data_IF_408545157729
#
_entry.id   IF_408545157729
#
_cell.length_a   1.000
_cell.length_b   1.000
_cell.length_c   1.000
_cell.angle_alpha   90.00
_cell.angle_beta   90.00
_cell.angle_gamma   90.00
#
_symmetry.space_group_name_H-M   'P 1'
#
loop_
_entity.id
_entity.type
_entity.pdbx_description
1 polymer ?
#
# COMPACT_ATOMS: atom_id res chain seq x y z
N UNK A 1 -9.37 -8.20 6.05
CA UNK A 1 -9.77 -8.73 5.16
C UNK A 1 -11.52 -9.37 4.67
N UNK A 2 -12.36 -9.59 4.97
CA UNK A 2 -13.49 -9.53 4.70
C UNK A 2 -13.76 -8.38 3.74
N UNK A 3 -13.51 -7.02 4.57
CA UNK A 3 -13.77 -5.90 3.58
C UNK A 3 -13.00 -5.43 2.69
N UNK A 4 -12.25 -6.21 2.59
CA UNK A 4 -11.01 -5.54 0.91
C UNK A 4 -11.82 -6.68 -0.18
N UNK A 5 -12.01 -7.83 0.22
CA UNK A 5 -12.74 -8.82 -0.57
C UNK A 5 -14.18 -9.04 -0.67
N UNK A 6 -14.74 -7.73 -0.08
CA UNK A 6 -16.06 -7.94 0.04
C UNK A 6 -16.67 -6.19 -1.27
N UNK A 7 -16.97 -6.89 -2.10
CA UNK A 7 -17.68 -6.09 -3.22
C UNK A 7 -18.01 -4.57 -3.15
N UNK A 8 -18.52 -4.12 -1.82
CA UNK A 8 -19.11 -3.20 -1.79
C UNK A 8 -18.24 -2.54 -0.80
N UNK A 9 -17.71 -3.46 0.44
CA UNK A 9 -16.59 -2.67 0.67
C UNK A 9 -15.40 -2.14 0.07
N UNK A 10 -15.04 -3.10 -0.64
CA UNK A 10 -13.43 -2.70 -1.40
C UNK A 10 -13.47 -1.22 -2.33
N UNK A 11 -14.80 -1.36 -2.68
CA UNK A 11 -15.80 -0.49 -4.02
C UNK A 11 -15.15 1.25 -2.96
N UNK A 12 -15.88 1.41 -1.63
CA UNK A 12 -15.92 2.24 -0.92
C UNK A 12 -13.84 2.48 -0.35
N UNK A 13 -13.71 1.33 -0.03
CA UNK A 13 -12.32 1.63 0.25
C UNK A 13 -11.11 2.07 -0.56
N UNK A 14 -11.72 1.83 -1.55
CA UNK A 14 -10.87 2.47 -3.35
C UNK A 14 -11.45 4.07 -3.66
N UNK A 15 -12.56 4.43 -3.18
CA UNK A 15 -12.80 5.56 -3.06
C UNK A 15 -12.15 6.57 -2.25
N UNK A 16 -12.23 5.93 -0.80
CA UNK A 16 -11.59 6.85 0.18
C UNK A 16 -10.12 7.03 0.03
N UNK A 17 -9.25 6.13 -0.88
CA UNK A 17 -7.82 5.74 -1.03
C UNK A 17 -7.34 6.89 -2.18
N UNK A 18 -8.58 6.69 -3.37
CA UNK A 18 -7.89 7.95 -4.55
C UNK A 18 -8.05 8.99 -3.39
N UNK A 19 -9.26 9.75 -3.40
CA UNK A 19 -9.23 11.17 -2.59
C UNK A 19 -8.55 11.23 -1.41
N UNK A 20 -7.75 10.61 -0.75
CA UNK A 20 -6.55 10.44 -0.18
C UNK A 20 -5.16 11.13 -1.17
N UNK A 21 -4.95 9.97 -2.45
CA UNK A 21 -4.06 10.49 -2.67
C UNK A 21 -4.10 11.08 -4.04
N UNK A 22 -4.91 12.02 -4.14
CA UNK A 22 -5.48 12.77 -5.18
C UNK A 22 -4.10 14.19 -4.90
N UNK A 23 -3.85 14.42 -6.09
CA UNK A 23 -2.82 15.81 -6.13
C UNK A 23 -1.33 15.31 -5.40
N UNK A 24 -1.16 13.69 -5.41
CA UNK A 24 0.54 13.41 -4.86
C UNK A 24 1.26 12.82 -6.24
N UNK A 25 0.62 12.78 -7.28
CA UNK A 25 1.40 12.64 -8.34
C UNK A 25 1.95 11.04 -8.36
N UNK A 26 1.07 9.79 -8.10
CA UNK A 26 1.09 8.41 -7.89
C UNK A 26 1.45 8.05 -9.11
N UNK A 27 2.30 6.89 -9.03
CA UNK A 27 2.77 6.17 -10.44
C UNK A 27 2.18 4.97 -9.70
N UNK A 28 2.22 4.32 -8.68
CA UNK A 28 2.32 3.04 -8.31
C UNK A 28 1.87 3.17 -7.13
N UNK A 29 1.10 1.54 -6.45
CA UNK A 29 0.63 1.53 -4.93
C UNK A 29 0.23 -0.52 -4.88
N UNK A 30 1.20 -0.22 -4.08
CA UNK A 30 1.16 -1.58 -3.55
C UNK A 30 1.67 -2.05 -2.32
N UNK A 31 2.21 -3.28 -1.22
CA UNK A 31 2.23 -3.20 -0.24
C UNK A 31 2.92 -4.88 -0.50
N UNK A 32 3.00 -5.29 1.09
CA UNK A 32 3.55 -6.63 1.46
C UNK A 32 2.24 -7.50 1.23
N UNK A 33 2.41 -8.78 0.06
CA UNK A 33 1.24 -9.87 0.22
C UNK A 33 1.04 -10.26 1.44
N UNK A 34 -0.08 -10.44 1.82
CA UNK A 34 -1.49 -10.92 0.92
C UNK A 34 -2.03 -9.50 1.17
N UNK A 35 -1.93 -8.73 2.04
CA UNK A 35 -2.77 -7.67 2.93
C UNK A 35 -3.22 -6.24 2.15
N UNK A 36 -2.51 -6.09 1.09
CA UNK A 36 -2.29 -5.01 0.11
C UNK A 36 -2.54 -5.81 -0.88
N UNK A 37 -2.65 -7.06 -1.41
CA UNK A 37 -3.23 -7.15 -2.53
C UNK A 37 -4.14 -6.47 -3.06
N UNK A 38 -5.52 -7.15 -2.83
CA UNK A 38 -6.80 -6.88 -2.90
C UNK A 38 -7.24 -5.19 -3.17
N UNK A 39 -6.64 -4.54 -2.27
CA UNK A 39 -6.34 -3.02 -2.52
C UNK A 39 -5.79 -2.34 -3.70
N UNK A 40 -4.16 -3.13 -3.76
CA UNK A 40 -3.67 -2.40 -4.60
C UNK A 40 -4.12 -2.81 -6.09
N UNK A 41 -4.82 -3.90 -6.30
CA UNK A 41 -5.44 -4.36 -7.50
C UNK A 41 -6.48 -3.63 -7.48
N UNK A 42 -7.88 -3.03 -7.40
CA UNK A 42 -8.62 -2.25 -6.80
C UNK A 42 -8.72 -1.26 -7.06
N UNK A 43 -7.86 -0.27 -6.79
CA UNK A 43 -7.30 0.92 -6.87
C UNK A 43 -6.48 1.32 -8.02
N UNK A 44 -5.56 0.57 -8.97
CA UNK A 44 -5.53 0.09 -10.20
C UNK A 44 -6.22 0.17 -11.22
N UNK A 45 -7.20 -0.22 -11.01
CA UNK A 45 -8.38 -0.68 -11.90
C UNK A 45 -9.61 0.54 -11.83
N UNK A 46 -9.85 1.27 -10.51
CA UNK A 46 -10.52 2.26 -10.76
C UNK A 46 -9.72 3.91 -11.41
N UNK A 47 -8.66 3.49 -11.10
CA UNK A 47 -7.83 4.63 -11.24
C UNK A 47 -7.68 4.76 -12.80
N UNK A 48 -7.32 3.50 -13.77
CA UNK A 48 -7.57 3.08 -14.76
C UNK A 48 -9.20 4.36 -15.37
N UNK A 49 -9.94 3.46 -15.19
CA UNK A 49 -11.69 3.92 -15.37
C UNK A 49 -11.41 5.36 -15.37
N UNK A 50 -11.00 5.81 -14.74
CA UNK A 50 -10.97 7.56 -13.99
C UNK A 50 -10.00 8.46 -14.73
N UNK A 51 -9.37 7.94 -16.08
CA UNK A 51 -8.14 8.13 -16.86
C UNK A 51 -6.89 9.07 -16.11
N UNK A 52 -6.88 8.46 -14.91
CA UNK A 52 -5.41 8.46 -13.86
C UNK A 52 -4.71 7.57 -13.80
N UNK A 53 -4.16 6.77 -14.33
CA UNK A 53 -3.90 5.54 -14.20
C UNK A 53 -2.49 5.13 -13.33
N UNK A 54 -3.03 4.15 -11.94
CA UNK A 54 -1.80 3.99 -11.32
C UNK A 54 -1.30 2.40 -11.32
N UNK A 55 -0.26 2.14 -11.14
CA UNK A 55 0.09 0.42 -11.77
C UNK A 55 -0.03 -0.12 -10.29
N UNK A 56 -0.37 -1.15 -9.89
CA UNK A 56 -0.11 -2.08 -9.06
C UNK A 56 1.13 -2.55 -8.66
N UNK A 57 1.40 -2.64 -7.63
CA UNK A 57 2.68 -4.06 -7.50
C UNK A 57 2.00 -4.50 -6.18
N UNK A 58 3.19 -5.58 -5.78
CA UNK A 58 3.09 -6.28 -4.62
C UNK A 58 4.55 -6.43 -4.30
N UNK A 59 4.84 -6.58 -3.03
CA UNK A 59 6.25 -6.99 -2.09
C UNK A 59 5.99 -8.56 -1.90
N UNK A 60 6.94 -9.21 -2.29
CA UNK A 60 7.00 -10.87 -1.47
C UNK A 60 7.65 -10.30 -0.10
N UNK A 61 7.09 -11.52 0.65
CA UNK A 61 8.12 -11.60 1.57
C UNK A 61 8.79 -12.41 1.62
N UNK A 62 9.21 -13.51 0.73
CA UNK A 62 10.57 -14.10 0.49
C UNK A 62 10.81 -13.79 -1.05
N UNK A 63 12.20 -14.17 -1.38
CA UNK A 63 12.80 -13.51 -2.50
C UNK A 63 12.09 -15.15 -3.37
N UNK A 64 11.75 -14.92 -4.65
CA UNK A 64 11.76 -16.05 -5.69
C UNK A 64 12.58 -16.69 -5.80
N UNK A 65 12.37 -17.86 -5.51
CA UNK A 65 13.68 -19.32 -5.88
C UNK A 65 13.92 -19.33 -7.22
N UNK A 66 13.27 -19.16 -7.94
CA UNK A 66 12.92 -19.51 -9.21
C UNK A 66 13.28 -18.40 -10.27
N UNK A 67 14.28 -17.93 -10.92
CA UNK A 67 14.44 -16.73 -11.95
C UNK A 67 14.82 -15.56 -11.34
N UNK A 68 14.57 -14.41 -11.89
CA UNK A 68 15.00 -13.33 -10.86
C UNK A 68 14.85 -13.06 -9.74
N UNK A 69 15.53 -13.11 -8.62
CA UNK A 69 15.62 -12.92 -7.26
C UNK A 69 14.61 -11.94 -6.79
N UNK A 70 13.64 -11.50 -7.06
CA UNK A 70 12.84 -9.98 -6.92
C UNK A 70 11.66 -9.98 -5.33
N UNK A 71 12.00 -9.27 -4.38
CA UNK A 71 10.99 -8.78 -3.93
C UNK A 71 9.88 -8.64 -4.23
N UNK A 72 9.87 -7.48 -5.43
CA UNK A 72 8.54 -6.56 -6.32
C UNK A 72 8.03 -7.49 -7.49
N UNK A 73 6.94 -7.83 -7.48
CA UNK A 73 6.20 -8.64 -8.65
C UNK A 73 5.52 -6.97 -9.16
N UNK A 74 5.04 -6.66 -10.38
CA UNK A 74 4.25 -5.98 -10.89
C UNK A 74 5.47 -4.87 -12.10
N UNK A 75 4.08 -3.82 -12.53
CA UNK A 75 5.11 -3.06 -13.46
C UNK A 75 5.76 -1.89 -13.04
N UNK A 76 6.84 -2.12 -11.39
CA UNK A 76 7.38 -0.69 -10.87
C UNK A 76 8.54 -0.62 -11.60
N UNK A 77 8.49 0.89 -11.57
CA UNK A 77 9.28 1.70 -12.63
C UNK A 77 10.50 2.05 -11.80
N UNK A 78 11.81 2.35 -11.72
CA UNK A 78 12.76 2.92 -10.79
C UNK A 78 12.60 4.59 -11.20
N UNK A 79 12.30 5.17 -9.93
CA UNK A 79 11.85 6.73 -9.92
C UNK A 79 10.81 6.90 -9.98
N UNK A 80 9.45 5.74 -9.99
CA UNK A 80 8.29 6.04 -9.46
C UNK A 80 8.10 6.67 -7.93
N UNK A 81 6.55 7.18 -7.93
CA UNK A 81 6.29 7.65 -6.72
C UNK A 81 4.87 6.88 -6.31
N UNK A 82 5.15 6.09 -5.07
CA UNK A 82 4.70 4.92 -4.80
C UNK A 82 3.87 5.50 -3.36
N UNK A 83 2.75 4.91 -3.58
CA UNK A 83 1.75 4.70 -2.25
C UNK A 83 2.18 3.14 -2.16
N UNK A 84 2.21 3.20 -0.43
CA UNK A 84 2.28 1.82 0.32
C UNK A 84 1.24 1.48 1.12
N UNK A 85 0.59 0.42 0.80
CA UNK A 85 -0.65 0.23 1.86
C UNK A 85 -0.37 -1.14 2.41
N UNK A 86 -1.84 -1.38 3.53
CA UNK A 86 -1.73 -2.51 4.18
C UNK A 86 -3.25 -2.24 4.82
N UNK A 87 -3.91 -3.72 4.97
CA UNK A 87 -5.04 -3.72 5.71
C UNK A 87 -5.22 -3.60 7.08
N UNK A 88 -4.69 -4.50 7.76
CA UNK A 88 -4.56 -4.05 9.33
C UNK A 88 -3.36 -4.14 9.65
N UNK A 89 -2.82 -2.91 10.44
CA UNK A 89 -1.48 -2.99 10.91
C UNK A 89 -1.30 -3.19 12.73
N UNK A 90 -0.47 -3.34 13.33
CA UNK A 90 -0.16 -3.81 14.41
C UNK A 90 1.40 -2.45 14.65
N UNK A 91 2.71 -3.88 15.02
CA UNK A 91 3.64 -2.81 14.72
C UNK A 91 4.41 -1.95 13.56
N UNK A 92 3.70 -2.29 12.43
CA UNK A 92 4.00 -1.65 11.01
C UNK A 92 5.14 -2.42 10.57
N UNK A 93 5.56 -3.60 11.39
CA UNK A 93 6.61 -4.11 10.69
C UNK A 93 6.46 -4.17 8.78
N UNK A 94 4.98 -4.58 8.24
CA UNK A 94 5.02 -5.37 6.49
C UNK A 94 5.03 -3.78 6.30
N UNK A 95 4.54 -2.77 6.90
CA UNK A 95 4.90 -1.06 6.45
C UNK A 95 6.27 -0.88 6.00
N UNK A 96 6.97 -1.16 7.17
CA UNK A 96 8.46 -0.62 7.13
C UNK A 96 8.97 -1.53 5.87
N UNK A 97 8.90 -2.95 6.33
CA UNK A 97 9.34 -4.03 4.75
C UNK A 97 8.84 -3.87 3.45
N UNK A 98 7.49 -3.40 3.35
CA UNK A 98 8.08 -2.70 1.96
C UNK A 98 8.58 -1.10 1.58
N UNK A 99 8.13 -0.41 2.51
CA UNK A 99 8.99 0.75 2.37
C UNK A 99 10.63 0.94 1.70
N UNK A 100 11.36 -0.42 2.78
CA UNK A 100 12.36 -0.68 2.52
C UNK A 100 12.88 -1.11 1.32
N UNK A 101 11.76 -2.02 0.50
CA UNK A 101 12.14 -2.82 -0.70
C UNK A 101 11.73 -2.02 -1.51
N UNK A 102 10.82 -0.91 -1.75
CA UNK A 102 10.73 -0.21 -2.52
C UNK A 102 11.75 0.95 -2.92
N UNK A 103 12.13 1.59 -1.71
CA UNK A 103 13.35 2.53 -1.45
C UNK A 103 14.73 1.67 -2.16
N UNK A 104 15.31 0.48 -1.83
CA UNK A 104 15.74 0.13 -2.89
C UNK A 104 15.58 -0.24 -4.21
N UNK A 105 14.84 -0.34 -4.73
CA UNK A 105 13.96 -0.12 -6.28
C UNK A 105 14.53 1.10 -6.79
N UNK A 106 14.99 1.97 -6.25
CA UNK A 106 15.22 3.54 -6.35
C UNK A 106 13.45 4.33 -6.60
N UNK A 107 12.38 3.57 -5.84
CA UNK A 107 11.62 4.54 -5.89
C UNK A 107 10.82 5.25 -4.57
N UNK A 108 10.52 6.18 -4.87
CA UNK A 108 10.01 6.95 -3.60
C UNK A 108 8.78 7.40 -3.15
N UNK A 109 8.75 6.61 -1.69
CA UNK A 109 7.46 6.79 -1.47
C UNK A 109 6.84 7.98 -0.13
N UNK A 110 5.44 8.41 -1.14
CA UNK A 110 4.69 9.70 -0.78
C UNK A 110 3.62 9.60 -0.02
N UNK A 111 3.05 8.16 0.19
CA UNK A 111 2.00 8.35 1.10
C UNK A 111 2.44 6.59 1.95
N UNK A 112 1.74 6.41 2.88
CA UNK A 112 1.39 5.13 4.11
C UNK A 112 0.50 5.51 4.17
N UNK A 113 -0.44 4.31 3.50
CA UNK A 113 -2.12 3.95 3.68
C UNK A 113 -2.25 2.69 4.70
N UNK A 114 -2.85 2.52 5.73
CA UNK A 114 -3.59 1.05 6.14
C UNK A 114 -4.95 1.45 6.30
N UNK A 115 -5.67 0.60 6.37
CA UNK A 115 -7.32 0.18 6.47
C UNK A 115 -7.29 0.70 7.93
N UNK A 116 -6.92 0.20 8.66
CA UNK A 116 -6.93 -0.08 10.41
C UNK A 116 -5.65 -0.16 10.91
N UNK A 117 -5.33 1.08 11.67
CA UNK A 117 -3.87 1.00 12.44
C UNK A 117 -4.30 0.47 14.36
N UNK A 118 -3.83 -0.38 14.72
CA UNK A 118 -4.36 -1.03 16.03
C UNK A 118 -3.47 -0.43 16.97
N UNK A 119 -2.83 0.78 16.98
CA UNK A 119 -2.43 1.25 17.70
C UNK A 119 -1.33 0.83 18.41
N UNK A 120 -0.45 0.13 17.87
CA UNK A 120 0.28 -1.09 18.79
C UNK A 120 1.75 -0.45 17.94
N UNK A 121 2.14 0.57 17.37
CA UNK A 121 3.02 1.29 17.04
C UNK A 121 3.79 1.57 15.17
N UNK A 122 2.50 1.21 14.63
CA UNK A 122 3.04 1.17 13.40
C UNK A 122 3.51 2.92 12.86
N UNK A 123 2.68 4.14 13.59
CA UNK A 123 3.22 5.36 13.30
C UNK A 123 4.50 5.35 13.54
N UNK A 124 4.75 5.21 14.39
CA UNK A 124 6.26 5.28 14.90
C UNK A 124 7.31 4.61 14.24
N UNK A 125 7.41 3.61 13.61
CA UNK A 125 8.01 2.94 12.48
C UNK A 125 8.16 3.31 11.95
N UNK A 126 6.65 3.89 10.94
CA UNK A 126 7.02 4.66 9.52
C UNK A 126 7.32 5.57 9.71
N UNK A 127 7.22 6.61 10.54
CA UNK A 127 7.85 7.80 10.11
C UNK A 127 9.24 7.83 10.68
N UNK A 128 9.73 6.89 11.69
CA UNK A 128 11.12 6.79 11.44
C UNK A 128 12.09 6.41 10.11
N UNK A 129 10.98 5.76 9.50
CA UNK A 129 11.32 5.73 8.23
C UNK A 129 11.31 7.16 6.83
N UNK A 130 11.26 8.29 7.40
CA UNK A 130 10.45 9.60 7.12
C UNK A 130 9.97 9.41 5.74
N UNK A 131 8.38 8.58 6.24
CA UNK A 131 7.38 8.79 5.98
C UNK A 131 5.76 8.97 6.39
N UNK A 132 5.42 9.78 5.97
CA UNK A 132 3.24 10.00 6.34
C UNK A 132 2.61 8.67 6.51
N UNK A 133 2.05 8.60 7.72
CA UNK A 133 1.53 7.56 7.76
C UNK A 133 0.15 7.90 8.23
N UNK A 134 -0.73 7.46 7.18
CA UNK A 134 -2.40 8.20 7.05
C UNK A 134 -3.22 6.44 7.51
N UNK A 135 -3.78 6.34 8.79
CA UNK A 135 -4.46 5.17 8.29
C UNK A 135 -5.67 5.75 8.55
N UNK A 136 -7.23 4.81 7.91
CA UNK A 136 -8.63 5.75 7.37
C UNK A 136 -9.08 5.46 8.55
N UNK A 137 -9.08 4.21 9.54
CA UNK A 137 -9.40 3.66 10.72
C UNK A 137 -8.66 3.37 11.42
N UNK A 138 -8.67 3.67 13.15
CA UNK A 138 -7.97 3.34 14.26
C UNK A 138 -8.56 2.09 15.13
N UNK A 139 -8.31 1.56 15.76
CA UNK A 139 -9.09 0.83 16.68
C UNK A 139 -10.06 0.98 17.36
N UNK A 140 -9.81 2.83 18.14
CA UNK A 140 -10.79 3.59 18.34
C UNK A 140 -11.91 3.83 17.77
N UNK A 141 -11.72 3.52 16.48
CA UNK A 141 -13.26 3.50 15.65
C UNK A 141 -14.16 2.69 15.21
N UNK A 142 -13.70 1.56 16.06
CA UNK A 142 -13.97 0.37 15.51
C UNK A 142 -14.15 -0.29 17.27
N UNK A 143 -15.74 -0.39 17.28
CA UNK A 143 -15.97 -1.47 18.58
C UNK A 143 -16.93 -2.08 18.36
#
# INVERSE_FOLDING_TARGET
KMVTLHSEGISLIVRIIINLIQGLDVDAIGGLTMGADPIAAAVAYESFKQGQPIDAFIVRKEVKKHGTQKFIEGPLRKNSRVVIVDDVVTSGNSLVTSIQKVKEEGCKVVAVIALVDRLEGAREAVESQNCQFSPIFTRDDIK
#
